data_IF_398895748713
#
_entry.id   IF_398895748713
#
_cell.length_a   1.000
_cell.length_b   1.000
_cell.length_c   1.000
_cell.angle_alpha   90.00
_cell.angle_beta   90.00
_cell.angle_gamma   90.00
#
_symmetry.space_group_name_H-M   'P 1'
#
loop_
_entity.id
_entity.type
_entity.pdbx_description
1 polymer ?
#
# COMPACT_ATOMS: atom_id res chain seq x y z
N UNK A 1 -21.28 -10.05 5.76
CA UNK A 1 -20.05 -10.08 5.74
C UNK A 1 -18.98 -9.18 4.83
N UNK A 2 -17.49 -8.61 5.51
CA UNK A 2 -16.98 -7.93 4.73
C UNK A 2 -15.76 -8.22 4.82
N UNK A 3 -14.59 -7.78 3.72
CA UNK A 3 -13.34 -7.93 3.50
C UNK A 3 -12.89 -6.20 2.97
N UNK A 4 -11.60 -6.07 4.32
CA UNK A 4 -11.09 -4.68 3.94
C UNK A 4 -9.87 -4.42 3.22
N UNK A 5 -9.57 -3.49 2.40
CA UNK A 5 -8.05 -3.19 1.89
C UNK A 5 -8.11 -1.65 2.46
N UNK A 6 -6.94 -1.89 3.27
CA UNK A 6 -6.84 -0.67 3.54
C UNK A 6 -5.26 -0.26 3.83
N UNK A 7 -5.42 0.56 2.37
CA UNK A 7 -3.86 1.40 2.33
C UNK A 7 -3.82 2.18 3.55
N UNK A 8 -2.66 2.20 3.80
CA UNK A 8 -2.50 2.97 5.00
C UNK A 8 -1.09 3.17 5.14
N UNK A 9 -0.45 4.93 6.02
CA UNK A 9 0.60 4.73 6.13
C UNK A 9 1.62 4.48 7.55
N UNK A 10 0.72 3.87 8.64
CA UNK A 10 1.56 2.50 9.37
C UNK A 10 0.24 1.79 9.64
N UNK A 11 1.09 0.52 9.84
CA UNK A 11 0.08 -0.55 10.72
C UNK A 11 -1.20 -0.18 11.21
N UNK A 12 -2.11 -1.23 11.56
CA UNK A 12 -3.39 -0.90 12.20
C UNK A 12 -3.16 -0.89 13.67
N UNK A 13 -1.86 -1.10 13.98
CA UNK A 13 -1.35 -1.29 15.33
C UNK A 13 -1.46 0.24 15.75
N UNK A 14 -1.66 0.97 15.00
CA UNK A 14 -2.20 2.97 15.39
C UNK A 14 -0.77 3.49 16.18
N UNK A 15 -0.97 4.73 16.62
CA UNK A 15 -0.02 5.91 16.84
C UNK A 15 1.25 5.14 17.31
N UNK A 16 1.05 4.82 18.60
CA UNK A 16 2.42 4.12 19.56
C UNK A 16 3.13 3.04 19.08
N UNK A 17 2.08 2.01 18.39
CA UNK A 17 3.11 1.28 17.61
C UNK A 17 4.26 1.54 16.42
N UNK A 18 3.72 2.80 15.57
CA UNK A 18 4.27 3.51 14.77
C UNK A 18 5.28 4.61 14.81
N UNK A 19 4.98 4.54 16.13
CA UNK A 19 6.29 5.27 17.11
C UNK A 19 7.55 4.39 17.16
N UNK A 20 7.43 3.34 17.70
CA UNK A 20 8.24 2.57 18.54
C UNK A 20 8.94 1.93 17.20
N UNK A 21 8.00 1.53 16.39
CA UNK A 21 9.01 0.93 15.16
C UNK A 21 9.53 1.82 14.15
N UNK A 22 9.16 2.83 13.80
CA UNK A 22 9.86 3.72 13.61
C UNK A 22 9.36 4.70 12.21
N UNK A 23 7.78 4.06 12.12
CA UNK A 23 6.75 4.05 10.87
C UNK A 23 6.04 5.58 10.96
N UNK A 24 6.49 6.51 11.83
CA UNK A 24 5.80 7.70 11.99
C UNK A 24 6.12 9.20 11.07
N UNK A 25 5.24 9.22 10.24
CA UNK A 25 5.57 10.30 9.81
C UNK A 25 5.15 11.44 10.40
N UNK A 26 6.53 12.52 10.11
CA UNK A 26 5.93 14.02 10.91
C UNK A 26 6.38 14.73 9.63
N UNK A 27 5.51 15.70 9.59
CA UNK A 27 5.69 17.16 8.31
C UNK A 27 5.74 18.55 9.59
N UNK A 28 6.71 19.05 8.65
CA UNK A 28 7.52 20.07 9.73
C UNK A 28 6.52 21.15 9.31
N UNK A 29 6.61 22.42 9.62
CA UNK A 29 5.74 23.70 9.14
C UNK A 29 6.09 24.44 7.96
N UNK A 30 4.94 23.75 7.15
CA UNK A 30 4.93 24.16 5.86
C UNK A 30 5.30 22.69 4.90
N UNK A 31 5.51 21.75 5.09
CA UNK A 31 5.58 20.68 4.44
C UNK A 31 4.16 20.02 4.21
N UNK A 32 4.23 19.61 3.06
CA UNK A 32 2.95 18.20 2.72
C UNK A 32 3.36 17.29 2.07
N UNK A 33 1.79 16.51 2.28
CA UNK A 33 2.05 15.10 1.73
C UNK A 33 1.14 14.55 0.75
N UNK A 34 1.33 13.93 -0.75
CA UNK A 34 -0.21 14.00 -1.31
C UNK A 34 -0.15 12.54 -1.37
N UNK A 35 -1.31 11.88 -1.25
CA UNK A 35 -1.95 10.49 -1.51
C UNK A 35 -2.59 10.12 -2.72
N UNK A 36 -2.12 9.81 -4.02
CA UNK A 36 -2.97 9.02 -4.98
C UNK A 36 -4.11 7.94 -4.73
N UNK A 37 -4.58 7.71 -4.67
CA UNK A 37 -5.66 6.23 -4.23
C UNK A 37 -6.51 5.98 -5.79
N UNK A 38 -6.58 5.21 -6.20
CA UNK A 38 -7.72 4.79 -6.98
C UNK A 38 -8.18 3.29 -6.80
N UNK A 39 -9.52 3.21 -6.82
CA UNK A 39 -10.02 2.06 -7.11
C UNK A 39 -10.96 2.04 -8.19
N UNK A 40 -10.63 0.43 -8.54
CA UNK A 40 -11.51 -0.02 -9.84
C UNK A 40 -12.45 -1.22 -9.77
N UNK A 41 -13.22 -0.81 -10.10
CA UNK A 41 -14.06 -2.30 -10.16
C UNK A 41 -13.71 -3.28 -11.36
N UNK A 42 -13.33 -4.33 -11.20
CA UNK A 42 -13.03 -5.49 -12.17
C UNK A 42 -14.68 -6.00 -12.23
N UNK A 43 -14.64 -6.51 -13.79
CA UNK A 43 -16.09 -7.37 -13.96
C UNK A 43 -15.88 -8.28 -14.85
N UNK A 44 -16.01 -9.66 -14.77
CA UNK A 44 -16.03 -10.76 -15.53
C UNK A 44 -13.72 -11.17 -15.50
N UNK A 45 -14.07 -12.30 -16.05
CA UNK A 45 -12.86 -12.76 -15.89
C UNK A 45 -11.56 -12.11 -16.95
N UNK A 46 -12.04 -11.20 -17.60
CA UNK A 46 -11.13 -10.43 -19.01
C UNK A 46 -9.55 -9.71 -17.59
N UNK A 47 -11.23 -8.72 -17.36
CA UNK A 47 -10.65 -7.59 -16.21
C UNK A 47 -9.40 -8.32 -15.00
N UNK A 48 -10.24 -9.24 -14.63
CA UNK A 48 -9.46 -9.93 -13.31
C UNK A 48 -8.03 -10.45 -13.86
N UNK A 49 -7.89 -11.22 -14.88
CA UNK A 49 -7.03 -11.56 -15.01
C UNK A 49 -5.69 -10.97 -15.89
N UNK A 50 -6.18 -9.54 -16.81
CA UNK A 50 -5.51 -8.11 -16.88
C UNK A 50 -4.75 -7.64 -15.70
N UNK A 51 -5.32 -7.71 -14.85
CA UNK A 51 -5.14 -7.37 -13.68
C UNK A 51 -4.40 -7.65 -12.62
N UNK A 52 -3.98 -9.13 -12.49
CA UNK A 52 -3.59 -10.43 -12.29
C UNK A 52 -2.19 -10.49 -12.93
N UNK A 53 -2.53 -10.21 -14.19
CA UNK A 53 -0.79 -9.85 -15.24
C UNK A 53 0.11 -8.87 -14.78
N UNK A 54 -0.86 -8.23 -14.44
CA UNK A 54 -0.17 -6.20 -13.98
C UNK A 54 0.58 -6.29 -12.43
N UNK A 55 -0.69 -7.50 -11.65
CA UNK A 55 0.16 -6.96 -10.74
C UNK A 55 1.50 -8.46 -11.00
N UNK A 56 1.62 -9.17 -11.05
CA UNK A 56 2.57 -10.14 -11.43
C UNK A 56 3.54 -9.58 -11.62
N UNK A 57 3.69 -8.93 -12.66
CA UNK A 57 4.73 -7.98 -13.15
C UNK A 57 5.38 -7.20 -12.69
N UNK A 58 4.84 -7.04 -11.16
CA UNK A 58 5.91 -6.19 -10.41
C UNK A 58 6.07 -7.01 -8.86
N UNK A 59 5.10 -7.90 -8.73
CA UNK A 59 5.98 -9.23 -8.00
C UNK A 59 4.57 -9.92 -7.39
N UNK A 60 5.21 -11.23 -7.47
CA UNK A 60 4.58 -12.38 -6.87
C UNK A 60 4.69 -12.15 -5.51
N UNK A 61 3.09 -13.04 -4.95
CA UNK A 61 2.94 -12.73 -3.58
C UNK A 61 3.85 -13.78 -2.77
N UNK A 62 4.64 -13.25 -2.20
CA UNK A 62 5.92 -14.32 -0.92
C UNK A 62 4.79 -15.79 -0.51
N UNK A 63 5.75 -16.83 -0.07
CA UNK A 63 5.79 -18.03 0.64
C UNK A 63 5.34 -18.04 1.99
N UNK A 64 5.58 -16.29 2.29
CA UNK A 64 6.09 -16.11 4.16
C UNK A 64 4.68 -15.42 4.42
N UNK A 65 4.22 -15.30 5.69
CA UNK A 65 3.32 -14.59 5.95
C UNK A 65 3.42 -13.04 6.16
N UNK A 66 4.82 -12.86 6.53
CA UNK A 66 5.62 -11.38 6.89
C UNK A 66 6.31 -11.72 6.11
N UNK A 67 6.78 -11.22 4.96
CA UNK A 67 7.99 -10.99 4.17
C UNK A 67 8.85 -9.36 4.30
N UNK A 68 10.19 -9.78 4.91
CA UNK A 68 10.62 -8.42 4.79
C UNK A 68 10.64 -7.18 3.38
N UNK A 69 9.66 -5.92 3.60
CA UNK A 69 9.52 -5.15 2.66
C UNK A 69 10.66 -5.10 1.73
N UNK A 70 10.47 -4.64 0.91
CA UNK A 70 11.79 -4.85 -0.78
C UNK A 70 12.62 -3.00 -0.17
N UNK A 71 11.87 -2.29 0.58
CA UNK A 71 12.15 -1.09 0.08
C UNK A 71 11.92 -0.05 -1.05
N UNK A 72 11.60 -1.54 -2.06
CA UNK A 72 11.01 -0.56 -3.30
C UNK A 72 10.20 -0.03 -3.81
N UNK A 73 9.97 1.08 -3.00
CA UNK A 73 8.85 1.90 -2.92
C UNK A 73 8.62 2.47 -4.50
N UNK A 74 7.52 2.80 -5.29
CA UNK A 74 6.83 3.77 -5.66
C UNK A 74 7.04 5.44 -5.51
N UNK A 75 7.66 6.55 -5.89
CA UNK A 75 8.13 7.30 -4.89
C UNK A 75 6.56 8.09 -4.95
N UNK A 76 6.16 8.50 -4.15
CA UNK A 76 5.08 9.28 -3.74
C UNK A 76 4.96 10.21 -5.07
N UNK A 77 4.73 10.53 -5.65
CA UNK A 77 4.33 11.77 -6.84
C UNK A 77 3.19 12.54 -6.38
N UNK A 78 2.75 13.57 -6.25
CA UNK A 78 1.60 14.70 -5.88
C UNK A 78 1.43 15.08 -7.38
N UNK A 79 0.66 16.08 -7.77
CA UNK A 79 0.41 17.25 -8.76
C UNK A 79 1.09 18.11 -7.69
#
# INVERSE_FOLDING_TARGET
YAFGIEPSTHHVLGDNAARDRGEMIWLTPRESRNYDSRFRVLDGAGDIAACQARIAAIAVQPGEDYPQPTGRFRPLTGR
#
